data_IF_385690939028
#
_entry.id   IF_385690939028
#
_cell.length_a   1.000
_cell.length_b   1.000
_cell.length_c   1.000
_cell.angle_alpha   90.00
_cell.angle_beta   90.00
_cell.angle_gamma   90.00
#
_symmetry.space_group_name_H-M   'P 1'
#
loop_
_entity.id
_entity.type
_entity.pdbx_description
1 polymer ?
#
# COMPACT_ATOMS: atom_id res chain seq x y z
N UNK A 1 -3.11 2.65 -16.39
CA UNK A 1 -2.84 1.68 -15.09
C UNK A 1 -1.92 2.36 -14.29
N UNK A 2 -1.20 3.19 -14.43
CA UNK A 2 -0.33 4.37 -13.58
C UNK A 2 -1.21 5.07 -12.23
N UNK A 3 -2.57 4.68 -12.71
CA UNK A 3 -3.75 5.61 -11.45
C UNK A 3 -3.64 4.35 -10.79
N UNK A 4 -3.89 2.65 -11.02
CA UNK A 4 -4.23 1.68 -10.07
C UNK A 4 -3.02 2.05 -9.38
N UNK A 5 -1.65 1.64 -10.09
CA UNK A 5 -0.12 1.52 -8.67
C UNK A 5 -0.35 2.76 -8.17
N UNK A 6 -0.81 4.01 -8.39
CA UNK A 6 -0.53 5.37 -7.37
C UNK A 6 -1.63 4.94 -6.21
N UNK A 7 -3.00 4.78 -6.54
CA UNK A 7 -3.57 3.78 -5.30
C UNK A 7 -2.90 2.61 -4.52
N UNK A 8 -2.28 2.00 -5.13
CA UNK A 8 -1.51 1.11 -4.74
C UNK A 8 -1.07 1.45 -3.54
N UNK A 9 0.30 2.33 -4.12
CA UNK A 9 1.51 3.06 -3.38
C UNK A 9 0.51 3.69 -2.08
N UNK A 10 -0.39 4.37 -2.26
CA UNK A 10 -1.05 4.84 -0.72
C UNK A 10 -1.35 3.57 0.43
N UNK A 11 -2.20 2.68 -0.58
CA UNK A 11 -2.21 1.42 0.97
C UNK A 11 -1.25 0.92 1.37
N UNK A 12 0.20 0.77 0.19
CA UNK A 12 1.31 0.76 0.71
C UNK A 12 1.94 0.90 1.81
N UNK A 13 1.63 2.37 1.85
CA UNK A 13 2.32 3.65 2.55
C UNK A 13 3.43 3.88 1.92
N UNK A 14 3.41 3.88 0.50
CA UNK A 14 4.94 3.92 -0.66
C UNK A 14 4.89 5.20 -0.98
N UNK A 15 3.86 5.51 -0.83
CA UNK A 15 3.63 7.13 -1.13
C UNK A 15 4.09 8.46 -0.92
N UNK A 16 5.16 7.85 0.30
CA UNK A 16 6.44 9.18 0.47
C UNK A 16 7.72 8.67 0.05
N UNK A 17 7.82 8.05 -0.50
CA UNK A 17 8.65 7.33 -1.23
C UNK A 17 9.15 8.79 -2.43
N UNK A 18 10.49 8.52 -2.39
CA UNK A 18 10.71 10.01 -3.52
C UNK A 18 11.14 9.41 -4.86
N UNK A 19 10.45 8.28 -4.95
CA UNK A 19 9.91 7.59 -6.51
C UNK A 19 8.28 7.87 -6.52
N UNK A 20 7.69 8.37 -5.84
CA UNK A 20 5.88 9.01 -6.25
C UNK A 20 6.17 9.93 -6.77
N UNK A 21 5.38 10.16 -7.81
CA UNK A 21 4.00 9.20 -8.11
C UNK A 21 4.42 8.24 -9.84
N UNK A 22 6.27 7.63 -9.50
CA UNK A 22 6.72 6.98 -10.28
C UNK A 22 6.65 5.51 -10.23
N UNK A 23 5.97 5.17 -9.15
CA UNK A 23 6.00 3.95 -8.85
C UNK A 23 5.01 3.01 -9.73
N UNK A 24 6.24 2.20 -10.53
CA UNK A 24 5.55 1.16 -11.68
C UNK A 24 5.58 1.41 -12.92
N UNK A 25 6.26 2.89 -12.99
CA UNK A 25 7.00 3.08 -14.49
C UNK A 25 7.97 1.48 -15.02
N UNK A 26 8.66 1.13 -13.93
CA UNK A 26 9.19 0.05 -14.77
C UNK A 26 9.06 -1.32 -14.11
N UNK A 27 7.56 -1.64 -13.94
CA UNK A 27 6.85 -3.13 -13.93
C UNK A 27 6.29 -3.52 -14.98
N UNK A 28 6.65 -4.84 -15.07
CA UNK A 28 5.71 -5.68 -15.92
C UNK A 28 4.65 -5.95 -15.60
N UNK A 29 3.33 -6.46 -16.01
CA UNK A 29 2.22 -6.36 -15.88
C UNK A 29 1.99 -7.49 -15.12
N UNK A 30 2.77 -8.20 -14.89
CA UNK A 30 2.79 -9.10 -13.65
C UNK A 30 2.93 -8.23 -12.45
N UNK A 31 4.00 -7.87 -11.97
CA UNK A 31 4.46 -7.16 -10.87
C UNK A 31 3.46 -5.92 -10.53
N UNK A 32 3.05 -5.13 -11.50
CA UNK A 32 2.35 -4.07 -11.49
C UNK A 32 0.84 -4.92 -10.62
N UNK A 33 0.39 -5.90 -11.23
CA UNK A 33 -0.70 -6.82 -10.54
C UNK A 33 -0.11 -7.34 -9.16
N UNK A 34 0.45 -7.85 -8.84
CA UNK A 34 1.19 -8.75 -7.14
C UNK A 34 1.49 -7.46 -6.55
N UNK A 35 2.18 -6.00 -7.20
CA UNK A 35 1.98 -5.09 -6.09
C UNK A 35 0.82 -4.54 -5.64
N UNK A 36 -0.39 -4.62 -6.69
CA UNK A 36 -1.88 -4.02 -6.56
C UNK A 36 -2.47 -4.59 -5.33
N UNK A 37 -2.39 -6.25 -5.87
CA UNK A 37 -2.95 -7.31 -5.26
C UNK A 37 -2.59 -7.24 -3.45
N UNK A 38 -1.27 -6.98 -2.96
CA UNK A 38 -0.28 -7.38 -1.65
C UNK A 38 -0.69 -5.83 -1.05
N UNK A 39 -1.13 -4.63 -2.05
CA UNK A 39 -1.56 -3.60 -1.22
C UNK A 39 -2.59 -3.80 -0.58
N UNK A 40 -3.96 -4.33 -1.23
CA UNK A 40 -5.18 -4.26 -0.96
C UNK A 40 -4.77 -5.39 0.33
N UNK A 41 -4.19 -6.62 0.14
CA UNK A 41 -4.40 -7.28 1.08
C UNK A 41 -3.52 -6.80 2.41
N UNK A 42 -2.39 -6.23 2.54
CA UNK A 42 -1.91 -5.60 3.97
C UNK A 42 -2.47 -4.54 4.01
N UNK A 43 -3.61 -3.66 3.14
CA UNK A 43 -4.08 -2.78 4.37
C UNK A 43 -4.92 -3.45 4.94
N UNK A 44 -6.17 -4.03 4.47
CA UNK A 44 -7.53 -4.97 5.36
C UNK A 44 -6.16 -5.74 6.36
N UNK A 45 -5.44 -6.11 6.38
CA UNK A 45 -4.60 -6.84 7.11
C UNK A 45 -4.51 -6.15 8.57
N UNK A 46 -4.34 -5.20 8.56
CA UNK A 46 -3.35 -3.83 9.11
C UNK A 46 -4.58 -3.19 9.96
N UNK A 47 -5.70 -3.24 9.40
CA UNK A 47 -6.97 -2.55 9.79
C UNK A 47 -7.99 -3.45 10.75
N UNK A 48 -7.74 -4.94 9.83
CA UNK A 48 -8.12 -6.01 11.26
C UNK A 48 -7.21 -6.10 12.00
N UNK A 49 -5.93 -5.61 12.49
CA UNK A 49 -5.41 -5.68 13.42
C UNK A 49 -5.60 -4.53 14.52
N UNK A 50 -5.55 -3.48 13.97
CA UNK A 50 -5.76 -2.29 14.80
C UNK A 50 -7.45 -2.28 15.45
N UNK A 51 -8.22 -2.80 14.68
CA UNK A 51 -9.86 -3.32 15.43
C UNK A 51 -9.63 -4.41 16.24
N UNK A 52 -8.61 -5.30 16.08
CA UNK A 52 -8.48 -6.21 17.38
C UNK A 52 -7.94 -5.51 18.17
N UNK A 53 -7.16 -4.69 18.37
CA UNK A 53 -5.89 -4.38 19.27
C UNK A 53 -7.40 -3.17 19.54
N UNK A 54 -8.60 -2.97 19.78
CA UNK A 54 -9.29 -1.88 19.74
C UNK A 54 -9.44 -0.35 19.46
N UNK A 55 -8.63 -0.61 18.23
CA UNK A 55 -8.15 1.08 17.55
C UNK A 55 -9.97 1.62 17.79
N UNK A 56 -10.20 2.99 17.49
CA UNK A 56 -11.27 3.55 16.90
C UNK A 56 -11.94 3.14 15.38
N UNK A 57 -12.90 2.30 15.25
CA UNK A 57 -13.18 2.48 13.55
C UNK A 57 -12.94 3.64 12.84
N UNK A 58 -13.02 4.65 13.47
CA UNK A 58 -12.65 5.83 12.49
C UNK A 58 -11.25 6.69 12.25
N UNK A 59 -10.50 5.55 12.80
CA UNK A 59 -9.12 5.79 12.88
C UNK A 59 -8.10 5.44 11.89
N UNK A 60 -7.88 6.33 10.96
CA UNK A 60 -7.23 6.12 10.05
C UNK A 60 -6.14 5.49 9.81
N UNK A 61 -5.67 4.45 9.05
CA UNK A 61 -4.89 3.20 8.83
C UNK A 61 -3.41 3.87 8.55
N UNK A 62 -2.67 3.94 9.31
CA UNK A 62 -0.95 4.46 8.68
C UNK A 62 -0.21 3.07 8.41
N UNK A 63 0.25 3.21 7.17
CA UNK A 63 1.06 2.12 6.46
C UNK A 63 2.55 2.74 6.86
N UNK A 64 3.46 1.71 7.07
CA UNK A 64 4.90 2.18 7.02
C UNK A 64 5.36 1.08 5.21
N UNK A 65 6.05 2.15 4.91
CA UNK A 65 6.40 2.53 3.62
C UNK A 65 6.46 0.61 2.96
N UNK A 66 6.09 -0.21 2.28
CA UNK A 66 6.11 -1.39 1.34
C UNK A 66 7.99 -1.53 1.37
N UNK A 67 7.95 -0.70 0.15
CA UNK A 67 9.37 -1.26 -0.69
C UNK A 67 10.62 -0.54 0.23
N UNK A 68 11.16 -0.19 1.54
CA UNK A 68 11.94 0.02 2.08
C UNK A 68 11.96 -0.67 3.72
N UNK A 69 11.16 -1.11 4.09
CA UNK A 69 10.68 -1.87 5.27
C UNK A 69 11.54 -3.51 5.43
N UNK A 70 12.05 -3.48 4.40
CA UNK A 70 13.06 -5.08 4.63
C UNK A 70 14.23 -4.98 5.37
#
# INVERSE_FOLDING_TARGET
QVELIQLASQLNGDHVLRTYPDIGETMTVREANSYAEDAVKRFLEAGRAALKAGANESAIVTMRPFLTSR
#
